data_IF_694177552807
#
_entry.id   IF_694177552807
#
_cell.length_a   1.000
_cell.length_b   1.000
_cell.length_c   1.000
_cell.angle_alpha   90.00
_cell.angle_beta   90.00
_cell.angle_gamma   90.00
#
_symmetry.space_group_name_H-M   'P 1'
#
loop_
_entity.id
_entity.type
_entity.pdbx_description
1 polymer ?
#
# COMPACT_ATOMS: atom_id res chain seq x y z
N UNK A 1 -10.19 -14.44 9.24
CA UNK A 1 -8.57 -14.77 9.62
C UNK A 1 -8.00 -14.14 10.72
N UNK A 2 -7.17 -14.13 11.83
CA UNK A 2 -6.20 -13.91 12.30
C UNK A 2 -5.27 -12.59 11.99
N UNK A 3 -5.25 -11.60 11.87
CA UNK A 3 -4.22 -10.39 11.69
C UNK A 3 -3.36 -11.00 11.39
N UNK A 4 -2.33 -12.04 12.19
CA UNK A 4 -0.91 -11.90 12.47
C UNK A 4 -0.69 -14.01 12.00
N UNK A 5 0.04 -13.76 11.38
CA UNK A 5 0.82 -15.58 11.41
C UNK A 5 1.76 -15.81 12.89
N UNK A 6 1.91 -16.87 13.97
CA UNK A 6 2.78 -17.29 14.59
C UNK A 6 4.19 -17.34 13.80
N UNK A 7 5.53 -16.83 13.99
CA UNK A 7 6.36 -17.44 13.67
C UNK A 7 7.62 -17.56 14.46
N UNK A 8 8.43 -18.47 14.53
CA UNK A 8 9.62 -18.73 15.36
C UNK A 8 10.36 -17.73 14.40
N UNK A 9 11.20 -16.46 15.27
CA UNK A 9 12.29 -15.70 14.81
C UNK A 9 13.43 -15.67 15.75
N UNK A 10 14.29 -15.96 15.78
CA UNK A 10 15.53 -16.26 16.16
C UNK A 10 15.62 -17.02 17.61
N UNK A 11 14.70 -18.01 17.35
CA UNK A 11 14.50 -18.97 19.23
C UNK A 11 13.38 -18.46 19.74
N UNK A 12 12.11 -17.36 19.16
CA UNK A 12 11.30 -16.90 19.88
C UNK A 12 10.18 -16.84 19.23
N UNK A 13 8.80 -17.44 19.54
CA UNK A 13 7.32 -17.14 19.01
C UNK A 13 6.94 -15.87 19.04
N UNK A 14 6.59 -15.12 17.75
CA UNK A 14 6.39 -13.85 17.55
C UNK A 14 4.79 -14.29 16.38
N UNK A 15 4.07 -13.18 16.71
CA UNK A 15 3.07 -12.99 16.16
C UNK A 15 3.38 -12.09 14.81
N UNK A 16 3.58 -12.00 13.49
CA UNK A 16 4.02 -11.94 12.55
C UNK A 16 3.03 -10.72 11.80
N UNK A 17 2.42 -9.54 11.71
CA UNK A 17 1.48 -8.98 11.08
C UNK A 17 1.34 -9.70 9.83
N UNK A 18 0.59 -9.92 8.89
CA UNK A 18 0.44 -10.00 7.15
C UNK A 18 1.14 -8.50 6.89
N UNK A 19 1.50 -9.06 5.36
CA UNK A 19 2.48 -7.57 4.62
C UNK A 19 0.73 -6.40 4.48
N UNK A 20 -0.29 -6.95 4.54
CA UNK A 20 -2.01 -6.12 4.27
C UNK A 20 -1.34 -5.11 5.43
N UNK A 21 -1.61 -5.69 6.63
CA UNK A 21 -2.25 -5.26 7.93
C UNK A 21 -0.68 -4.03 8.18
N UNK A 22 0.06 -4.08 7.91
CA UNK A 22 1.61 -3.06 7.36
C UNK A 22 1.16 -2.40 6.54
N UNK A 23 0.69 -2.69 5.21
CA UNK A 23 0.79 -1.39 4.78
C UNK A 23 -0.28 -0.49 5.02
N UNK A 24 -1.88 -1.70 5.51
CA UNK A 24 -2.68 -0.83 5.69
C UNK A 24 -2.20 0.22 7.04
N UNK A 25 -1.79 -0.08 7.97
CA UNK A 25 -1.17 0.88 8.96
C UNK A 25 -0.38 1.96 8.65
N UNK A 26 0.35 1.84 8.12
CA UNK A 26 1.28 2.63 7.49
C UNK A 26 0.38 3.95 7.16
N UNK A 27 -0.35 3.47 6.17
CA UNK A 27 -1.64 4.36 4.97
C UNK A 27 -2.40 5.45 6.20
N UNK A 28 -2.56 4.43 7.20
CA UNK A 28 -3.62 4.92 8.42
C UNK A 28 -3.19 5.36 9.21
N UNK A 29 -1.88 5.49 9.74
CA UNK A 29 -1.19 6.90 10.74
C UNK A 29 -0.06 7.18 10.08
N UNK A 30 0.28 6.98 8.71
CA UNK A 30 0.85 8.46 8.31
C UNK A 30 0.81 8.77 6.47
N UNK A 31 -0.66 8.45 6.29
CA UNK A 31 -0.94 8.69 4.62
C UNK A 31 -0.98 10.26 4.88
N UNK A 32 -0.56 10.78 5.29
CA UNK A 32 -0.44 12.65 5.40
C UNK A 32 1.23 12.98 5.05
N UNK A 33 2.04 11.81 5.48
CA UNK A 33 3.71 11.80 5.54
C UNK A 33 4.11 10.66 4.04
N UNK A 34 3.40 10.75 2.99
CA UNK A 34 3.74 9.37 2.49
C UNK A 34 5.44 9.39 2.09
N UNK A 35 6.32 8.08 2.34
CA UNK A 35 7.44 8.16 1.83
C UNK A 35 7.84 7.30 1.37
N UNK A 36 9.02 7.42 0.35
CA UNK A 36 9.69 6.68 -0.75
C UNK A 36 9.56 4.95 -0.45
N UNK A 37 9.63 4.80 0.75
CA UNK A 37 9.75 3.32 1.17
C UNK A 37 8.37 2.73 1.25
N UNK A 38 7.46 3.73 1.85
CA UNK A 38 5.63 3.10 1.80
C UNK A 38 5.35 3.17 0.41
N UNK A 39 5.70 4.07 -0.43
CA UNK A 39 5.03 3.57 -1.53
C UNK A 39 5.72 2.24 -2.64
N UNK A 40 7.05 2.45 -2.03
CA UNK A 40 7.72 0.74 -2.63
C UNK A 40 7.07 -0.30 -2.05
N UNK A 41 6.95 -0.47 -0.53
CA UNK A 41 6.20 -1.46 -0.03
C UNK A 41 4.55 -1.61 -0.50
N UNK A 42 4.19 -0.67 -0.34
CA UNK A 42 2.52 -0.72 -1.08
C UNK A 42 2.27 -1.48 -2.54
N UNK A 43 3.76 -1.02 -3.25
CA UNK A 43 3.29 -1.19 -4.57
C UNK A 43 3.62 -2.97 -4.80
N UNK A 44 4.26 -3.55 -3.63
CA UNK A 44 4.60 -4.74 -3.74
C UNK A 44 3.42 -5.50 -2.96
N UNK A 45 3.00 -5.22 -1.61
CA UNK A 45 1.47 -5.32 -1.84
C UNK A 45 0.84 -5.55 -2.70
N UNK A 46 0.53 -4.88 -3.17
CA UNK A 46 -0.67 -4.90 -4.63
C UNK A 46 -0.31 -6.00 -5.61
N UNK A 47 1.53 -6.20 -6.15
CA UNK A 47 1.95 -6.98 -6.81
C UNK A 47 1.12 -8.47 -6.53
N UNK A 48 1.11 -8.66 -5.15
CA UNK A 48 0.42 -10.14 -4.25
C UNK A 48 -0.67 -10.19 -4.11
N UNK A 49 -1.43 -9.35 -3.02
CA UNK A 49 -2.44 -8.85 -2.85
C UNK A 49 -3.40 -8.36 -2.86
N UNK A 50 -3.33 -7.38 -4.41
CA UNK A 50 -4.56 -7.08 -4.90
C UNK A 50 -5.81 -7.18 -4.57
N UNK A 51 -6.51 -8.57 -4.61
CA UNK A 51 -7.75 -9.31 -4.45
C UNK A 51 -8.29 -8.83 -2.65
N UNK A 52 -7.13 -9.96 -1.90
CA UNK A 52 -7.20 -8.92 -0.28
C UNK A 52 -7.27 -7.76 0.49
N UNK A 53 -6.91 -6.83 -0.71
CA UNK A 53 -6.51 -5.61 -0.61
C UNK A 53 -8.02 -5.25 -1.14
N UNK A 54 -8.61 -5.63 -1.92
CA UNK A 54 -9.80 -4.85 -2.19
C UNK A 54 -11.01 -5.34 -1.40
N UNK A 55 -10.82 -6.75 -0.77
CA UNK A 55 -11.97 -7.42 -0.03
C UNK A 55 -11.66 -6.43 1.62
N UNK A 56 -10.59 -5.77 1.94
CA UNK A 56 -10.48 -4.66 2.76
C UNK A 56 -10.45 -2.96 2.60
N UNK A 57 -11.19 -2.95 1.61
CA UNK A 57 -11.20 -1.66 0.75
C UNK A 57 -11.78 -0.09 1.61
N UNK A 58 -12.12 -0.82 2.49
CA UNK A 58 -12.87 0.69 3.53
C UNK A 58 -11.13 0.51 4.01
N UNK A 59 -10.26 0.15 4.55
CA UNK A 59 -9.34 0.24 5.38
C UNK A 59 -8.12 1.24 5.09
N UNK A 60 -8.57 1.54 3.57
CA UNK A 60 -7.55 2.08 2.54
C UNK A 60 -7.92 3.32 1.89
N UNK A 61 -9.34 3.34 1.68
CA UNK A 61 -10.35 4.33 1.13
C UNK A 61 -9.96 5.94 1.75
N UNK A 62 -9.76 5.63 3.13
CA UNK A 62 -9.51 6.82 3.49
C UNK A 62 -8.39 7.82 3.54
N UNK A 63 -7.49 7.16 3.68
CA UNK A 63 -5.99 7.17 3.18
C UNK A 63 -5.40 7.51 1.94
N UNK A 64 -5.71 6.64 0.84
CA UNK A 64 -5.29 6.51 -0.60
C UNK A 64 -5.19 7.58 -1.33
N UNK A 65 -6.42 8.24 -1.14
CA UNK A 65 -5.89 9.48 -2.30
C UNK A 65 -5.15 10.72 -2.09
N UNK A 66 -5.01 10.86 -0.43
CA UNK A 66 -4.07 12.14 0.20
C UNK A 66 -2.61 11.13 -0.33
N UNK A 67 -2.26 10.16 0.05
CA UNK A 67 -1.22 9.30 0.11
C UNK A 67 -0.34 9.62 -1.50
N UNK A 68 -1.41 8.95 -2.71
CA UNK A 68 -1.06 9.26 -3.73
C UNK A 68 -0.87 10.82 -4.25
N UNK A 69 -1.47 11.53 -3.79
CA UNK A 69 -1.93 12.88 -4.23
C UNK A 69 0.07 13.28 -3.48
N UNK A 70 0.03 13.09 -2.44
CA UNK A 70 1.47 13.19 -2.01
C UNK A 70 2.58 12.54 -3.03
N UNK A 71 2.59 11.63 -3.54
CA UNK A 71 3.46 11.01 -4.26
C UNK A 71 3.94 11.53 -5.13
N UNK A 72 3.08 11.93 -5.89
CA UNK A 72 2.91 12.48 -7.04
C UNK A 72 3.66 14.30 -6.94
N UNK A 73 2.92 14.84 -5.74
CA UNK A 73 3.05 16.64 -5.61
C UNK A 73 4.70 16.57 -5.45
N UNK A 74 5.32 15.59 -4.19
CA UNK A 74 6.62 15.27 -3.80
C UNK A 74 7.66 14.47 -4.88
N UNK A 75 7.44 14.49 -5.85
CA UNK A 75 7.96 13.34 -6.89
C UNK A 75 9.36 13.52 -6.81
N UNK A 76 9.63 14.95 -7.18
CA UNK A 76 11.25 15.70 -7.35
C UNK A 76 12.02 15.52 -6.37
N UNK A 77 11.40 15.57 -5.18
CA UNK A 77 12.26 15.42 -3.63
C UNK A 77 12.00 13.42 -3.04
N UNK A 78 11.08 13.20 -3.42
CA UNK A 78 11.08 11.51 -3.01
C UNK A 78 12.03 11.02 -4.25
N UNK A 79 12.04 11.26 -5.25
CA UNK A 79 12.60 9.77 -6.82
C UNK A 79 13.91 9.88 -6.13
N UNK A 80 14.70 10.67 -6.00
CA UNK A 80 16.18 10.82 -5.38
C UNK A 80 16.40 9.48 -4.14
N UNK A 81 15.85 9.62 -3.20
CA UNK A 81 15.33 8.83 -1.90
C UNK A 81 14.94 7.30 -2.40
N UNK A 82 13.78 7.28 -3.22
CA UNK A 82 13.32 5.84 -3.89
C UNK A 82 14.87 5.29 -4.66
N UNK A 83 15.29 5.96 -5.39
CA UNK A 83 16.63 5.28 -6.42
C UNK A 83 17.64 4.81 -5.55
N UNK A 84 17.71 5.47 -4.37
CA UNK A 84 18.85 4.75 -3.39
C UNK A 84 18.39 3.89 -2.60
N UNK A 85 17.29 3.01 -2.74
CA UNK A 85 16.74 2.01 -2.13
C UNK A 85 16.66 0.88 -2.33
N UNK A 86 18.02 0.13 -1.62
CA UNK A 86 18.68 -1.16 -2.02
C UNK A 86 16.83 -2.47 -2.35
N UNK A 87 17.00 -2.51 -3.29
CA UNK A 87 15.97 -3.69 -3.83
C UNK A 87 16.36 -4.49 -4.38
N UNK A 88 15.99 -6.00 -3.22
CA UNK A 88 16.11 -7.14 -3.87
C UNK A 88 15.38 -7.72 -4.51
N UNK A 89 15.30 -8.13 -5.73
CA UNK A 89 14.15 -8.60 -6.80
C UNK A 89 13.12 -8.00 -7.12
N UNK A 90 13.08 -6.87 -6.40
CA UNK A 90 11.86 -5.55 -7.26
C UNK A 90 12.91 -4.73 -7.89
N UNK A 91 12.05 -4.71 -9.45
CA UNK A 91 12.34 -3.47 -9.77
C UNK A 91 11.92 -2.26 -10.35
N UNK A 92 10.95 -2.39 -10.00
CA UNK A 92 10.15 -1.05 -10.22
C UNK A 92 10.46 0.27 -9.70
N UNK A 93 10.60 0.85 -11.18
CA UNK A 93 10.26 2.80 -11.02
C UNK A 93 9.45 3.42 -10.05
N UNK A 94 9.93 4.61 -9.77
CA UNK A 94 8.82 4.97 -9.01
C UNK A 94 7.25 5.03 -9.61
N UNK A 95 7.56 5.38 -10.62
CA UNK A 95 6.49 6.10 -11.44
C UNK A 95 5.44 4.37 -11.48
N UNK A 96 6.28 3.16 -11.84
CA UNK A 96 5.49 2.20 -12.00
C UNK A 96 4.94 1.57 -10.52
N UNK A 97 5.50 2.10 -9.59
CA UNK A 97 4.99 1.91 -7.90
C UNK A 97 3.54 2.93 -7.68
N UNK A 98 3.84 4.35 -8.23
CA UNK A 98 2.92 5.52 -8.24
C UNK A 98 1.39 5.00 -9.48
N UNK A 99 1.80 4.79 -10.53
CA UNK A 99 0.89 4.07 -11.04
C UNK A 99 0.03 2.90 -10.66
N UNK A 100 0.78 2.10 -9.77
CA UNK A 100 -0.06 1.18 -9.33
C UNK A 100 -0.95 1.36 -7.39
N UNK A 101 0.18 2.16 -7.27
CA UNK A 101 -1.24 2.81 -5.98
C UNK A 101 -2.74 3.46 -6.53
N UNK A 102 -2.29 4.18 -8.11
CA UNK A 102 -3.37 5.31 -8.86
C UNK A 102 -4.06 4.53 -8.91
N UNK A 103 -3.87 3.23 -9.68
CA UNK A 103 -4.83 1.88 -10.27
C UNK A 103 -5.92 1.31 -9.14
N UNK A 104 -4.78 1.03 -7.69
CA UNK A 104 -5.66 0.79 -6.68
C UNK A 104 -6.98 1.81 -5.74
N UNK A 105 -6.65 3.01 -6.05
CA UNK A 105 -7.02 4.19 -5.82
C UNK A 105 -8.35 4.24 -6.35
N UNK A 106 -8.19 3.87 -7.92
CA UNK A 106 -9.44 3.65 -9.09
C UNK A 106 -10.00 2.93 -8.31
N UNK A 107 -9.93 1.83 -8.45
CA UNK A 107 -10.63 0.59 -8.03
C UNK A 107 -11.32 0.52 -6.73
N UNK A 108 -10.56 1.31 -5.29
CA UNK A 108 -11.20 1.38 -4.00
C UNK A 108 -12.33 2.37 -4.12
N UNK A 109 -12.34 3.63 -5.11
CA UNK A 109 -13.23 4.38 -5.05
C UNK A 109 -14.23 3.97 -5.93
N UNK A 110 -13.92 3.19 -7.11
CA UNK A 110 -15.02 2.46 -7.64
C UNK A 110 -16.02 1.33 -6.68
N UNK A 111 -15.25 0.59 -6.64
CA UNK A 111 -16.20 -0.01 -5.01
C UNK A 111 -16.70 0.79 -3.86
N UNK A 112 -16.25 1.96 -3.47
CA UNK A 112 -17.11 2.98 -2.69
C UNK A 112 -18.65 3.37 -3.19
N UNK A 113 -18.56 3.51 -4.51
CA UNK A 113 -19.79 3.92 -5.05
C UNK A 113 -20.73 2.75 -5.00
N UNK A 114 -21.85 3.52 -4.00
CA UNK A 114 -23.02 2.10 -4.17
C UNK A 114 -24.06 2.12 -5.16
N UNK A 115 -23.45 1.04 -5.95
CA UNK A 115 -24.35 0.52 -7.23
C UNK A 115 -26.03 0.32 -6.83
N UNK A 116 -26.29 2.25 -7.32
CA UNK A 116 -28.19 2.09 -6.74
C UNK A 116 -28.37 1.52 -8.88
N UNK A 117 -28.51 0.86 -8.68
CA UNK A 117 -29.29 0.03 -10.20
C UNK A 117 -29.76 -0.93 -9.50
N UNK A 118 -31.64 -0.52 -8.99
CA UNK A 118 -32.44 -0.42 -9.45
C UNK A 118 -33.10 -1.78 -9.94
N UNK A 119 -34.16 -2.07 -8.95
CA UNK A 119 -34.82 -2.97 -9.16
C UNK A 119 -36.28 -3.28 -10.46
#
# INVERSE_FOLDING_TARGET
ENPFEEHEVLGRNILLETPIEIVAKKLWYRGDRATPRDLLDLALVIEHHHSEILDHSDVFAKNIEAFTEQCGSRRATMLPAFDEIEKIEFKLSFDECLDRANSLKADILKKSIPTHSSS
#
